data_IF_493979403162
#
_entry.id   IF_493979403162
#
_cell.length_a   1.000
_cell.length_b   1.000
_cell.length_c   1.000
_cell.angle_alpha   90.00
_cell.angle_beta   90.00
_cell.angle_gamma   90.00
#
_symmetry.space_group_name_H-M   'P 1'
#
loop_
_entity.id
_entity.type
_entity.pdbx_description
1 polymer ?
#
# COMPACT_ATOMS: atom_id res chain seq x y z
N UNK A 1 12.69 -6.75 -49.75
CA UNK A 1 13.88 -6.47 -48.72
C UNK A 1 12.84 -5.30 -47.44
N UNK A 2 12.67 -6.50 -46.08
CA UNK A 2 12.26 -5.99 -45.08
C UNK A 2 12.73 -4.87 -44.22
N UNK A 3 12.46 -3.61 -44.52
CA UNK A 3 13.26 -2.53 -44.22
C UNK A 3 13.47 -2.19 -42.33
N UNK A 4 12.69 -3.29 -41.96
CA UNK A 4 12.90 -3.05 -40.31
C UNK A 4 14.60 -2.92 -39.84
N UNK A 5 15.04 -1.83 -40.01
CA UNK A 5 16.14 -1.70 -39.28
C UNK A 5 16.00 -1.62 -37.66
N UNK A 6 16.71 -2.69 -36.97
CA UNK A 6 16.63 -2.50 -35.52
C UNK A 6 17.18 -1.77 -34.76
N UNK A 7 16.53 -0.11 -34.69
CA UNK A 7 17.41 1.12 -33.39
C UNK A 7 18.46 0.40 -32.53
N UNK A 8 19.30 0.87 -32.87
CA UNK A 8 20.49 0.19 -31.54
C UNK A 8 20.16 0.73 -30.69
N UNK A 9 20.36 -0.31 -29.71
CA UNK A 9 19.78 0.29 -27.86
C UNK A 9 20.33 1.39 -27.72
N UNK A 10 21.18 1.85 -27.83
CA UNK A 10 21.79 3.18 -27.25
C UNK A 10 21.21 4.51 -27.27
N UNK A 11 20.31 5.16 -27.81
CA UNK A 11 19.53 6.47 -27.76
C UNK A 11 18.15 6.07 -27.41
N UNK A 12 18.11 5.72 -26.55
CA UNK A 12 16.73 5.58 -25.45
C UNK A 12 17.21 6.05 -24.35
N UNK A 13 16.37 6.83 -24.03
CA UNK A 13 16.74 7.77 -23.00
C UNK A 13 16.28 6.75 -21.61
N UNK A 14 17.34 6.77 -20.61
CA UNK A 14 17.93 5.81 -19.50
C UNK A 14 16.76 6.04 -18.78
N UNK A 15 15.94 5.33 -18.49
CA UNK A 15 14.65 5.68 -17.52
C UNK A 15 15.10 5.74 -15.94
N UNK A 16 14.98 6.77 -14.61
CA UNK A 16 15.55 6.77 -13.67
C UNK A 16 15.30 5.44 -12.91
N UNK A 17 16.36 5.13 -11.98
CA UNK A 17 16.55 4.25 -11.25
C UNK A 17 15.15 3.43 -10.57
N UNK A 18 14.65 2.55 -10.65
CA UNK A 18 13.52 1.44 -9.73
C UNK A 18 12.50 2.26 -10.61
N UNK A 19 12.08 2.76 -12.24
CA UNK A 19 11.27 3.31 -12.68
C UNK A 19 11.23 1.89 -13.83
N UNK A 20 9.89 1.52 -14.12
CA UNK A 20 9.62 1.10 -15.19
C UNK A 20 8.79 1.61 -15.91
N UNK A 21 8.93 1.66 -17.89
CA UNK A 21 7.49 1.85 -18.15
C UNK A 21 5.98 0.91 -18.47
N UNK A 22 4.80 1.29 -18.13
CA UNK A 22 3.89 0.24 -18.26
C UNK A 22 3.68 0.02 -19.61
N UNK A 23 3.47 -1.59 -19.97
CA UNK A 23 3.10 -1.74 -20.94
C UNK A 23 1.82 -1.19 -21.85
N UNK A 24 0.78 -0.65 -21.08
CA UNK A 24 -0.24 -0.48 -22.04
C UNK A 24 -0.33 1.18 -22.44
N UNK A 25 0.06 2.15 -21.51
CA UNK A 25 0.06 3.57 -21.75
C UNK A 25 1.65 3.71 -21.88
N UNK A 26 2.74 3.24 -21.78
CA UNK A 26 4.24 3.43 -21.83
C UNK A 26 4.33 4.91 -20.76
N UNK A 27 3.75 5.24 -19.49
CA UNK A 27 4.16 5.77 -18.85
C UNK A 27 5.11 5.52 -17.92
N UNK A 28 5.71 6.24 -17.20
CA UNK A 28 6.90 5.84 -16.09
C UNK A 28 6.06 5.49 -14.96
N UNK A 29 6.13 4.18 -14.14
CA UNK A 29 5.89 3.99 -13.05
C UNK A 29 6.75 3.58 -12.11
N UNK A 30 6.18 3.89 -10.89
CA UNK A 30 7.52 3.31 -9.62
C UNK A 30 6.41 2.72 -9.05
N UNK A 31 7.06 1.77 -7.92
CA UNK A 31 6.30 0.63 -6.80
C UNK A 31 6.18 1.51 -5.76
N UNK A 32 4.97 1.26 -5.22
CA UNK A 32 4.03 1.56 -3.95
C UNK A 32 5.34 0.92 -3.22
N UNK A 33 6.19 -0.32 -3.13
CA UNK A 33 6.51 -1.05 -1.94
C UNK A 33 6.01 -2.47 -1.79
N UNK A 34 5.02 -2.29 -2.31
CA UNK A 34 4.24 -3.38 -2.05
C UNK A 34 3.51 -4.34 -2.72
N UNK A 35 3.99 -4.89 -3.82
CA UNK A 35 3.71 -5.90 -5.18
C UNK A 35 2.18 -5.94 -5.33
N UNK A 36 1.49 -6.52 -4.31
CA UNK A 36 0.04 -6.78 -4.40
C UNK A 36 -0.75 -5.18 -4.83
N UNK A 37 -0.35 -4.29 -4.06
CA UNK A 37 -0.71 -3.22 -4.53
C UNK A 37 -0.45 -2.44 -5.48
N UNK A 38 0.22 -2.53 -6.09
CA UNK A 38 1.37 -2.24 -7.51
C UNK A 38 -0.02 -3.19 -8.69
N UNK A 39 -0.62 -4.18 -8.07
CA UNK A 39 -0.88 -5.17 -9.27
C UNK A 39 -2.25 -4.42 -9.49
N UNK A 40 -2.44 -4.26 -8.30
CA UNK A 40 -4.27 -3.49 -8.43
C UNK A 40 -3.98 -2.38 -9.05
N UNK A 41 -3.42 -1.63 -8.54
CA UNK A 41 -3.31 0.03 -9.22
C UNK A 41 -2.64 -0.19 -10.73
N UNK A 42 -2.40 -1.57 -11.40
CA UNK A 42 -2.14 -1.54 -13.01
C UNK A 42 -0.44 -1.63 -13.20
N UNK A 43 -0.11 -2.10 -12.34
CA UNK A 43 1.35 -2.54 -12.14
C UNK A 43 2.33 -1.55 -11.61
N UNK A 44 1.88 -0.36 -10.78
CA UNK A 44 2.65 0.92 -9.83
C UNK A 44 1.81 1.77 -10.22
N UNK A 45 2.92 2.72 -9.55
CA UNK A 45 1.89 4.57 -9.15
C UNK A 45 2.22 4.84 -10.72
N UNK A 46 1.88 5.80 -11.03
CA UNK A 46 2.03 6.31 -12.25
C UNK A 46 2.73 7.58 -11.54
N UNK A 47 4.30 8.22 -12.48
CA UNK A 47 4.61 9.49 -12.25
C UNK A 47 3.90 10.17 -12.12
N UNK A 48 3.58 11.58 -12.16
CA UNK A 48 2.91 12.81 -11.89
C UNK A 48 1.16 12.28 -11.08
N UNK A 49 1.20 11.25 -10.35
CA UNK A 49 0.22 11.10 -9.45
C UNK A 49 0.05 11.69 -8.47
N UNK A 50 -1.33 11.64 -7.93
CA UNK A 50 -1.66 11.77 -6.28
C UNK A 50 -2.52 10.68 -5.94
N UNK A 51 -2.15 10.14 -4.88
CA UNK A 51 -2.91 8.52 -4.63
C UNK A 51 -3.21 8.96 -3.25
N UNK A 52 -4.41 8.69 -3.03
CA UNK A 52 -5.15 8.98 -1.42
C UNK A 52 -5.40 7.50 -0.76
N UNK A 53 -4.87 7.39 0.08
CA UNK A 53 -5.14 6.36 1.36
C UNK A 53 -6.42 6.58 2.41
N UNK A 54 -7.20 6.09 2.58
CA UNK A 54 -8.57 6.42 3.76
C UNK A 54 -7.61 5.83 4.59
N UNK A 55 -7.62 6.32 5.66
CA UNK A 55 -7.39 5.71 6.90
C UNK A 55 -8.54 5.28 7.89
N UNK A 56 -8.38 3.66 8.36
CA UNK A 56 -9.77 3.46 9.49
C UNK A 56 -9.66 4.51 10.52
N UNK A 57 -10.65 4.32 11.74
CA UNK A 57 -10.82 5.08 12.72
C UNK A 57 -9.66 4.26 14.08
N UNK A 58 -9.41 2.72 13.99
CA UNK A 58 -8.69 2.85 15.51
C UNK A 58 -7.24 2.09 14.65
N UNK A 59 -6.77 1.88 13.64
CA UNK A 59 -5.88 1.37 13.07
C UNK A 59 -4.83 2.35 12.44
N UNK A 60 -3.73 2.34 12.63
CA UNK A 60 -2.49 3.14 11.25
C UNK A 60 -1.96 2.08 10.31
N UNK A 61 -3.23 1.36 9.05
CA UNK A 61 -2.56 0.92 8.70
C UNK A 61 -2.54 1.33 7.74
N UNK A 62 -2.59 2.71 6.94
CA UNK A 62 -2.68 3.68 6.81
C UNK A 62 -1.11 3.79 6.31
N UNK A 63 -0.62 4.39 7.49
CA UNK A 63 0.75 4.51 7.97
C UNK A 63 1.76 3.52 7.04
N UNK A 64 1.49 2.34 7.20
CA UNK A 64 2.01 1.29 7.19
C UNK A 64 2.48 1.47 5.63
N UNK A 65 1.82 1.80 4.76
CA UNK A 65 1.63 1.94 3.43
C UNK A 65 2.44 2.76 2.81
N UNK A 66 2.30 4.39 3.44
CA UNK A 66 2.99 5.29 3.43
C UNK A 66 4.81 4.50 3.47
N UNK A 67 4.86 4.53 4.90
CA UNK A 67 6.42 3.70 5.04
C UNK A 67 6.69 2.48 4.39
N UNK A 68 6.10 1.86 3.55
CA UNK A 68 6.41 1.24 2.67
C UNK A 68 6.49 1.79 0.95
N UNK A 69 5.64 3.19 0.61
CA UNK A 69 6.10 3.83 -0.17
C UNK A 69 7.54 4.68 0.02
N UNK A 70 7.75 5.23 1.10
CA UNK A 70 9.33 5.90 1.60
C UNK A 70 10.32 5.18 1.69
N UNK A 71 10.08 3.75 2.35
CA UNK A 71 11.16 2.41 1.87
C UNK A 71 11.11 1.84 0.93
N UNK A 72 10.61 1.58 -0.71
CA UNK A 72 10.89 1.77 -1.99
C UNK A 72 11.42 2.77 -2.39
N UNK A 73 11.12 3.96 -1.70
CA UNK A 73 11.99 5.74 -2.74
C UNK A 73 13.68 5.24 -2.16
N UNK A 74 13.45 5.08 -0.79
CA UNK A 74 14.78 4.86 -0.42
C UNK A 74 15.78 3.53 -1.09
N UNK A 75 14.88 2.62 -1.17
CA UNK A 75 15.73 1.42 -1.77
C UNK A 75 16.42 1.79 -3.23
N UNK A 76 15.36 2.72 -3.61
CA UNK A 76 15.38 2.93 -5.36
C UNK A 76 16.18 4.02 -5.58
N UNK A 77 16.53 4.42 -4.20
CA UNK A 77 17.84 5.75 -4.21
C UNK A 77 17.15 7.62 -5.24
N UNK A 78 15.31 7.50 -5.00
CA UNK A 78 14.81 8.37 -4.96
C UNK A 78 15.19 9.28 -4.03
N UNK A 79 14.62 10.93 -4.76
CA UNK A 79 14.44 11.98 -3.47
C UNK A 79 13.03 11.47 -2.93
N UNK A 80 13.36 12.03 -1.51
CA UNK A 80 12.31 12.24 -0.63
C UNK A 80 11.30 13.38 -0.06
N UNK A 81 10.25 13.68 -0.07
CA UNK A 81 9.77 14.88 0.64
C UNK A 81 8.82 14.20 1.45
N UNK A 82 8.44 14.52 2.95
CA UNK A 82 7.80 13.70 4.05
C UNK A 82 7.38 15.39 4.63
N UNK A 83 6.03 15.05 4.66
CA UNK A 83 5.14 16.61 5.26
C UNK A 83 4.11 15.99 6.25
N UNK A 84 4.01 16.49 7.75
CA UNK A 84 3.06 16.11 8.69
C UNK A 84 2.90 17.04 9.39
N UNK A 85 1.51 17.38 9.74
CA UNK A 85 1.22 18.10 11.47
C UNK A 85 0.64 17.39 12.09
N UNK A 86 0.37 15.97 12.36
CA UNK A 86 -0.04 15.24 13.74
C UNK A 86 1.33 14.70 14.48
N UNK A 87 2.64 14.61 13.09
CA UNK A 87 3.81 14.05 13.98
C UNK A 87 4.90 14.58 13.31
N UNK A 88 6.05 14.35 14.02
CA UNK A 88 7.47 14.92 13.17
C UNK A 88 7.60 13.53 12.50
N UNK A 89 7.68 14.26 11.29
CA UNK A 89 7.94 13.39 9.86
C UNK A 89 9.64 12.52 9.97
N UNK A 90 10.21 12.43 10.31
CA UNK A 90 11.30 12.01 10.68
C UNK A 90 11.46 10.62 11.19
N UNK A 91 10.13 10.51 12.04
CA UNK A 91 9.98 9.24 12.68
C UNK A 91 8.78 8.02 11.96
N UNK A 92 8.46 8.71 10.69
CA UNK A 92 7.72 8.07 9.77
C UNK A 92 9.02 7.37 8.87
N UNK A 93 10.48 7.92 8.41
CA UNK A 93 11.10 7.65 7.81
C UNK A 93 12.13 6.25 8.69
N UNK A 94 12.11 6.77 9.93
CA UNK A 94 13.03 5.85 10.96
C UNK A 94 11.99 4.60 11.05
N UNK A 95 11.00 4.67 10.36
CA UNK A 95 10.28 3.36 10.64
C UNK A 95 9.77 2.77 9.70
N UNK A 96 10.41 3.36 8.89
CA UNK A 96 10.23 2.42 7.51
C UNK A 96 10.56 1.33 7.12
N UNK A 97 10.63 -0.07 6.76
CA UNK A 97 10.45 -1.26 6.73
C UNK A 97 12.43 -1.38 5.97
N UNK A 98 13.32 -2.38 6.72
CA UNK A 98 14.02 -2.82 5.66
C UNK A 98 13.89 -3.34 4.98
N UNK A 99 14.95 -3.80 3.58
CA UNK A 99 15.04 -4.83 2.47
C UNK A 99 16.23 -5.21 2.55
N UNK A 100 16.11 -6.72 2.08
CA UNK A 100 17.30 -7.63 1.37
C UNK A 100 17.54 -7.45 0.60
N UNK A 101 18.78 -6.28 0.36
CA UNK A 101 19.68 -6.41 -0.96
C UNK A 101 20.13 -7.68 -1.60
N UNK A 102 19.21 -7.73 -2.62
CA UNK A 102 19.94 -9.56 -3.42
C UNK A 102 20.78 -8.92 -4.15
N UNK A 103 22.04 -8.67 -3.53
CA UNK A 103 23.18 -9.11 -4.12
C UNK A 103 23.73 -10.07 -4.89
N UNK A 104 23.84 -10.25 -5.97
CA UNK A 104 24.19 -11.31 -6.34
C UNK A 104 25.76 -11.46 -5.36
N UNK A 105 25.73 -12.07 -4.20
CA UNK A 105 27.01 -12.15 -4.03
C UNK A 105 27.58 -13.51 -4.77
N UNK A 106 28.69 -13.87 -5.36
CA UNK A 106 29.35 -15.32 -5.70
C UNK A 106 29.41 -15.96 -4.13
N UNK A 107 28.92 -17.19 -4.10
CA UNK A 107 29.40 -18.09 -2.92
C UNK A 107 30.38 -17.65 -1.69
N UNK A 108 29.97 -17.66 -0.39
CA UNK A 108 30.51 -18.24 0.81
C UNK A 108 29.58 -18.52 1.76
N UNK A 109 29.35 -20.00 1.68
CA UNK A 109 29.53 -21.26 2.84
C UNK A 109 28.64 -20.85 4.27
N UNK A 110 27.90 -21.60 4.87
CA UNK A 110 27.25 -22.13 5.96
C UNK A 110 27.22 -21.61 6.92
N UNK A 111 26.15 -21.74 7.10
CA UNK A 111 25.79 -22.12 8.64
C UNK A 111 24.47 -22.79 8.79
N UNK A 112 23.88 -24.12 8.53
CA UNK A 112 22.91 -24.87 9.14
C UNK A 112 23.03 -26.26 9.79
N UNK A 113 22.66 -26.04 11.37
CA UNK A 113 23.39 -27.30 12.09
C UNK A 113 22.95 -28.50 11.14
N UNK A 114 23.94 -29.72 11.75
CA UNK A 114 23.48 -30.71 11.12
C UNK A 114 22.61 -31.39 11.97
N UNK A 115 20.88 -31.48 11.26
CA UNK A 115 20.41 -32.98 12.03
C UNK A 115 20.23 -33.70 10.86
N UNK A 116 21.15 -35.07 10.92
CA UNK A 116 21.11 -36.26 10.26
C UNK A 116 19.67 -36.76 10.56
N UNK A 117 19.07 -36.67 9.35
CA UNK A 117 17.73 -37.78 8.82
C UNK A 117 18.61 -38.45 7.41
N UNK A 118 18.26 -39.88 8.05
CA UNK A 118 18.37 -41.02 7.45
C UNK A 118 17.93 -40.86 5.96
N UNK A 119 18.59 -41.69 5.10
CA UNK A 119 18.26 -42.48 3.26
C UNK A 119 16.73 -43.24 3.81
N UNK A 120 16.05 -43.04 4.35
CA UNK A 120 14.51 -43.79 3.86
C UNK A 120 13.27 -43.24 3.75
N UNK A 121 12.71 -41.78 2.94
CA UNK A 121 11.94 -41.67 2.84
C UNK A 121 11.55 -41.30 1.31
N UNK A 122 12.08 -42.07 0.27
CA UNK A 122 12.12 -42.00 -1.21
C UNK A 122 10.93 -42.76 -1.62
N UNK A 123 9.38 -42.67 -1.37
CA UNK A 123 8.53 -43.01 -1.12
C UNK A 123 7.58 -41.74 -1.98
N UNK A 124 8.17 -41.02 -2.53
CA UNK A 124 7.22 -40.14 -3.11
C UNK A 124 6.15 -40.71 -3.53
N UNK A 125 5.01 -39.83 -3.17
CA UNK A 125 3.22 -39.99 -3.50
C UNK A 125 3.63 -39.36 -4.85
N UNK A 126 3.53 -40.58 -5.52
CA UNK A 126 3.26 -40.36 -7.51
C UNK A 126 2.23 -39.66 -7.87
N UNK A 127 1.56 -39.10 -7.28
CA UNK A 127 -0.02 -38.80 -7.37
C UNK A 127 0.23 -37.17 -7.90
N UNK A 128 1.11 -36.21 -7.06
CA UNK A 128 0.76 -34.85 -7.49
C UNK A 128 2.33 -34.30 -8.29
N UNK A 129 2.20 -35.38 -9.38
CA UNK A 129 3.25 -34.67 -10.27
C UNK A 129 3.09 -33.88 -10.89
N UNK A 130 1.83 -33.32 -11.49
CA UNK A 130 1.68 -32.07 -12.28
C UNK A 130 1.26 -30.57 -11.38
N UNK A 131 1.79 -31.15 -10.16
CA UNK A 131 1.86 -29.51 -9.44
C UNK A 131 3.06 -28.90 -9.10
N UNK A 132 3.94 -29.75 -9.13
CA UNK A 132 5.48 -29.76 -8.91
C UNK A 132 6.27 -28.88 -9.62
N UNK A 133 5.59 -28.27 -11.02
CA UNK A 133 5.71 -27.48 -11.89
C UNK A 133 4.95 -25.87 -12.06
N UNK A 134 3.75 -25.76 -11.13
CA UNK A 134 3.00 -25.34 -11.15
C UNK A 134 3.66 -23.70 -10.59
N UNK A 135 3.73 -22.48 -11.50
CA UNK A 135 4.27 -21.97 -10.70
C UNK A 135 3.33 -20.98 -9.32
N UNK A 136 3.99 -21.49 -8.20
CA UNK A 136 3.68 -20.84 -7.08
C UNK A 136 3.70 -18.95 -6.68
N UNK A 137 2.68 -18.65 -7.10
CA UNK A 137 1.84 -17.38 -7.30
C UNK A 137 3.35 -16.19 -7.12
N UNK A 138 4.28 -16.85 -6.50
CA UNK A 138 5.72 -15.43 -6.45
C UNK A 138 6.78 -15.40 -6.98
N UNK A 139 6.34 -16.15 -8.27
CA UNK A 139 7.78 -16.35 -9.41
C UNK A 139 7.68 -15.73 -10.10
N UNK A 140 6.10 -15.58 -10.88
CA UNK A 140 6.07 -14.76 -12.07
C UNK A 140 7.10 -13.37 -12.32
N UNK A 141 7.05 -12.99 -11.25
CA UNK A 141 7.60 -11.32 -11.50
C UNK A 141 9.23 -11.13 -11.00
N UNK A 142 9.92 -12.38 -10.67
CA UNK A 142 11.22 -12.42 -11.10
C UNK A 142 11.69 -12.76 -12.06
N UNK A 143 11.68 -13.41 -13.07
CA UNK A 143 11.68 -14.35 -14.53
C UNK A 143 11.79 -13.04 -15.50
N UNK A 144 11.92 -11.21 -15.44
CA UNK A 144 11.89 -10.75 -16.43
C UNK A 144 13.05 -9.97 -16.53
N UNK A 145 14.07 -9.61 -15.32
CA UNK A 145 15.13 -8.98 -15.40
C UNK A 145 16.46 -8.98 -15.37
N UNK A 146 17.25 -9.84 -16.71
CA UNK A 146 18.09 -9.61 -16.40
C UNK A 146 19.18 -8.17 -16.23
N UNK A 147 19.70 -8.34 -15.36
CA UNK A 147 20.71 -7.61 -14.43
C UNK A 147 20.89 -6.25 -13.74
N UNK A 148 19.25 -5.96 -13.35
CA UNK A 148 19.24 -4.37 -12.98
C UNK A 148 17.86 -4.55 -11.33
N UNK A 149 18.40 -3.84 -10.61
CA UNK A 149 17.33 -3.78 -9.31
C UNK A 149 16.17 -4.06 -9.54
N UNK A 150 15.80 -4.93 -8.87
CA UNK A 150 14.17 -5.21 -8.40
C UNK A 150 13.02 -4.12 -8.42
N UNK A 151 11.82 -4.41 -9.47
CA UNK A 151 11.53 -3.25 -9.59
C UNK A 151 10.70 -2.51 -7.99
N UNK A 152 10.15 -3.53 -7.22
CA UNK A 152 9.72 -3.75 -5.83
C UNK A 152 10.86 -4.57 -5.29
N UNK A 153 11.13 -3.99 -4.25
CA UNK A 153 12.14 -4.90 -3.17
C UNK A 153 11.34 -5.67 -2.32
N UNK A 154 12.05 -6.69 -1.75
CA UNK A 154 11.42 -7.50 -0.76
C UNK A 154 11.44 -6.82 1.16
N UNK A 155 10.17 -6.52 1.45
CA UNK A 155 10.76 -5.25 2.85
C UNK A 155 10.69 -6.43 3.87
N UNK A 156 10.66 -6.10 4.89
CA UNK A 156 10.48 -6.72 6.53
C UNK A 156 9.82 -5.71 7.38
N UNK A 157 8.78 -5.63 7.84
CA UNK A 157 8.20 -4.48 8.75
C UNK A 157 8.58 -5.06 9.92
N UNK A 158 9.66 -6.08 10.60
CA UNK A 158 9.77 -6.01 11.99
C UNK A 158 11.30 -5.41 11.78
N UNK A 159 11.61 -5.11 11.33
CA UNK A 159 13.13 -4.60 10.98
C UNK A 159 12.92 -2.99 10.54
N UNK A 160 13.50 -2.25 11.30
CA UNK A 160 13.63 -0.50 10.30
C UNK A 160 14.72 -0.69 9.75
N UNK A 161 14.79 0.39 8.95
CA UNK A 161 15.60 0.98 7.59
C UNK A 161 17.20 1.37 8.81
N UNK A 162 18.20 0.94 7.99
CA UNK A 162 19.86 1.37 8.79
C UNK A 162 19.27 2.36 9.17
N UNK A 163 19.94 3.40 9.86
CA UNK A 163 20.44 4.91 9.76
C UNK A 163 21.32 5.50 8.96
N UNK A 164 22.36 4.44 8.98
CA UNK A 164 23.43 5.46 7.45
C UNK A 164 22.62 5.68 6.17
N UNK A 165 21.42 4.82 5.57
CA UNK A 165 20.84 4.55 4.52
C UNK A 165 20.02 5.91 4.60
N UNK A 166 19.69 6.68 5.65
CA UNK A 166 18.91 7.48 5.68
C UNK A 166 19.47 8.79 5.44
N UNK A 167 21.04 8.80 6.46
CA UNK A 167 21.88 9.77 6.09
C UNK A 167 22.19 10.05 5.02
N UNK A 168 22.20 8.76 4.10
CA UNK A 168 23.02 8.85 2.61
C UNK A 168 22.03 9.44 1.63
N UNK A 169 20.94 9.48 1.69
CA UNK A 169 19.37 9.50 0.98
C UNK A 169 19.34 11.35 1.21
N UNK A 170 18.75 11.72 -0.09
CA UNK A 170 18.31 12.84 -0.29
C UNK A 170 16.37 13.11 0.52
N UNK A 171 16.43 13.20 1.93
CA UNK A 171 14.96 13.58 2.41
C UNK A 171 14.92 14.89 3.02
N UNK A 172 13.86 15.97 2.54
CA UNK A 172 13.33 17.29 2.59
C UNK A 172 12.24 16.61 3.95
N UNK A 173 11.81 17.49 4.72
CA UNK A 173 10.94 17.40 5.71
C UNK A 173 10.28 18.64 5.80
N UNK A 174 8.76 18.79 5.65
CA UNK A 174 7.72 19.95 6.45
C UNK A 174 7.55 19.35 7.54
N UNK A 175 7.65 19.89 9.22
CA UNK A 175 7.10 19.45 9.85
C UNK A 175 6.23 20.93 10.54
N UNK A 176 5.13 20.58 10.07
CA UNK A 176 4.02 21.01 10.95
C UNK A 176 3.37 20.92 12.06
N UNK A 177 3.91 20.43 12.75
CA UNK A 177 3.91 20.27 14.19
C UNK A 177 3.99 21.88 15.08
N UNK A 178 5.12 22.42 14.89
CA UNK A 178 5.38 23.61 15.18
C UNK A 178 4.99 24.73 14.48
N UNK A 179 4.25 25.98 15.33
CA UNK A 179 3.79 26.84 14.41
C UNK A 179 5.13 27.73 14.05
N UNK A 180 4.59 27.65 12.55
CA UNK A 180 5.82 28.69 11.96
C UNK A 180 5.41 30.01 11.94
N UNK A 181 6.19 30.35 12.92
CA UNK A 181 7.01 31.87 13.50
C UNK A 181 7.57 32.31 12.21
N UNK A 182 6.40 33.62 11.42
CA UNK A 182 7.19 34.13 10.30
C UNK A 182 7.93 35.25 11.30
N UNK A 183 8.89 35.06 11.76
CA UNK A 183 9.78 36.09 12.11
C UNK A 183 11.62 35.89 12.10
N UNK A 184 12.06 35.65 10.84
CA UNK A 184 13.16 36.09 10.77
C UNK A 184 13.53 36.60 9.34
N UNK A 185 12.66 36.83 8.55
CA UNK A 185 13.07 37.64 7.16
C UNK A 185 11.78 39.39 7.25
N UNK A 186 12.01 39.36 8.64
CA UNK A 186 11.19 41.34 8.75
C UNK A 186 11.96 41.78 8.60
N UNK A 187 12.88 42.40 8.11
CA UNK A 187 13.07 43.76 7.74
C UNK A 187 13.22 45.19 8.71
N UNK A 188 13.17 45.15 9.70
CA UNK A 188 12.79 46.78 10.30
C UNK A 188 13.13 47.68 9.85
N UNK A 189 12.07 47.85 8.27
CA UNK A 189 12.35 49.19 7.78
C UNK A 189 10.16 49.41 7.96
N UNK A 190 9.98 50.20 8.87
CA UNK A 190 8.63 50.59 9.27
C UNK A 190 7.66 51.47 7.77
N UNK A 191 6.46 50.37 7.99
CA UNK A 191 5.48 50.65 8.11
C UNK A 191 4.07 50.18 8.83
N UNK A 192 3.85 51.05 9.45
CA UNK A 192 2.60 50.69 10.61
C UNK A 192 1.47 50.77 10.38
N UNK A 193 0.34 49.52 9.34
CA UNK A 193 -1.22 49.97 9.02
C UNK A 193 -1.68 48.06 9.01
N UNK A 194 -0.60 47.29 8.76
CA UNK A 194 -0.98 45.34 8.42
C UNK A 194 -0.73 44.52 9.73
N UNK A 195 -1.09 44.80 11.31
CA UNK A 195 -0.82 44.08 12.01
C UNK A 195 -2.14 43.27 12.75
N UNK A 196 -2.32 42.05 11.67
CA UNK A 196 -3.27 41.30 10.94
C UNK A 196 -1.91 40.49 10.36
N UNK A 197 -0.93 39.99 11.53
CA UNK A 197 -0.19 38.67 11.11
C UNK A 197 -0.88 37.31 11.10
N UNK A 198 -1.66 37.66 9.97
CA UNK A 198 -2.62 36.02 9.78
C UNK A 198 -1.79 34.66 10.04
N UNK A 199 -2.41 33.91 10.47
CA UNK A 199 -2.71 32.68 10.98
C UNK A 199 -1.95 32.06 9.36
N UNK A 200 -0.57 31.59 8.88
CA UNK A 200 -0.25 31.26 7.62
C UNK A 200 -1.14 29.73 7.08
N UNK A 201 -1.89 29.72 6.45
CA UNK A 201 -2.38 28.21 6.08
C UNK A 201 -1.28 27.17 5.85
N UNK A 202 -1.71 26.20 6.32
CA UNK A 202 -0.47 25.33 5.90
C UNK A 202 -0.70 24.48 5.24
N UNK A 203 -1.58 24.00 4.08
CA UNK A 203 -1.50 24.03 2.96
C UNK A 203 -1.55 24.73 1.99
N UNK A 204 -1.12 26.08 1.89
CA UNK A 204 -0.42 26.83 0.66
C UNK A 204 1.07 27.37 1.27
N UNK A 205 1.86 26.85 2.63
CA UNK A 205 2.84 26.89 3.18
C UNK A 205 3.03 26.00 1.76
N UNK A 206 2.69 24.49 2.48
CA UNK A 206 3.41 23.08 1.65
C UNK A 206 3.13 22.97 0.45
N UNK A 207 2.22 24.01 0.16
CA UNK A 207 2.71 23.89 -1.36
C UNK A 207 3.37 24.59 -1.68
N UNK A 208 3.69 25.67 -1.51
CA UNK A 208 4.99 26.56 -1.87
C UNK A 208 6.30 25.73 -1.92
N UNK A 209 6.32 25.50 -0.40
CA UNK A 209 7.86 24.87 -0.43
C UNK A 209 7.73 23.70 -0.98
N UNK A 210 6.96 22.56 -1.67
CA UNK A 210 6.67 21.76 -2.88
C UNK A 210 6.85 22.38 -4.07
N UNK A 211 6.77 23.07 -4.39
CA UNK A 211 6.27 24.04 -5.44
C UNK A 211 8.09 24.47 -5.39
N UNK A 212 9.01 24.84 -5.56
CA UNK A 212 10.68 25.37 -4.50
C UNK A 212 11.06 23.90 -4.85
N UNK A 213 11.25 23.02 -4.16
CA UNK A 213 11.24 21.39 -4.44
C UNK A 213 11.03 20.95 -5.34
N UNK A 214 10.54 21.39 -5.89
CA UNK A 214 10.02 20.39 -7.79
C UNK A 214 11.16 21.00 -8.96
N UNK A 215 10.69 22.49 -8.81
CA UNK A 215 11.35 23.41 -9.62
C UNK A 215 12.89 23.35 -9.25
N UNK A 216 13.89 24.02 -7.76
CA UNK A 216 15.17 23.68 -7.47
C UNK A 216 15.52 22.20 -7.94
N UNK A 217 14.77 21.57 -7.28
CA UNK A 217 15.06 19.90 -7.51
C UNK A 217 15.58 19.23 -8.94
N UNK A 218 15.16 20.36 -9.86
CA UNK A 218 15.08 19.79 -11.12
C UNK A 218 14.20 18.67 -11.63
N UNK A 219 12.96 18.44 -10.79
CA UNK A 219 11.94 17.03 -11.44
C UNK A 219 10.79 17.86 -11.99
N UNK A 220 10.97 19.30 -12.53
CA UNK A 220 9.79 19.87 -13.44
C UNK A 220 10.34 18.71 -14.77
N UNK A 221 9.42 18.57 -15.49
CA UNK A 221 9.49 18.00 -16.77
C UNK A 221 9.46 19.10 -17.88
N UNK A 222 8.97 20.53 -17.81
CA UNK A 222 9.04 21.42 -18.29
C UNK A 222 10.32 21.82 -18.65
N UNK A 223 11.31 21.69 -17.92
CA UNK A 223 12.50 22.38 -17.95
C UNK A 223 13.24 21.25 -18.90
N UNK A 224 14.06 21.69 -19.87
CA UNK A 224 15.08 21.31 -20.85
C UNK A 224 16.05 20.04 -19.54
N UNK A 225 16.02 18.80 -19.82
CA UNK A 225 16.94 18.45 -19.48
C UNK A 225 18.43 18.62 -19.22
N UNK A 226 19.23 19.07 -18.58
CA UNK A 226 20.00 19.78 -18.23
C UNK A 226 21.16 18.95 -19.48
N UNK A 227 21.81 20.43 -19.96
CA UNK A 227 22.75 19.82 -20.73
C UNK A 227 23.80 18.91 -19.92
N UNK A 228 24.32 17.83 -20.54
CA UNK A 228 25.13 16.58 -20.05
C UNK A 228 24.91 15.81 -18.60
N UNK A 229 24.98 14.77 -18.37
CA UNK A 229 24.74 13.34 -18.27
C UNK A 229 23.98 12.95 -17.01
N UNK A 230 23.39 14.36 -16.34
CA UNK A 230 22.33 13.84 -14.86
C UNK A 230 21.12 13.35 -15.26
N UNK A 231 21.21 11.96 -14.63
CA UNK A 231 19.92 10.97 -15.02
C UNK A 231 18.92 11.49 -14.09
N UNK A 232 17.77 11.73 -14.91
CA UNK A 232 16.42 12.73 -14.03
C UNK A 232 16.36 11.36 -12.80
N UNK A 233 16.22 12.13 -11.47
CA UNK A 233 15.83 11.58 -10.31
C UNK A 233 14.18 11.52 -10.19
N UNK A 234 13.45 10.34 -9.61
CA UNK A 234 11.92 11.21 -9.29
C UNK A 234 12.04 11.10 -7.98
N UNK A 235 10.93 12.46 -7.85
CA UNK A 235 10.54 12.73 -5.92
C UNK A 235 9.37 12.16 -5.70
N UNK A 236 9.46 11.23 -4.78
CA UNK A 236 8.47 10.90 -3.68
C UNK A 236 8.28 11.50 -2.95
N UNK A 237 6.46 12.24 -2.78
CA UNK A 237 6.19 13.00 -2.07
C UNK A 237 5.22 12.35 -0.74
N UNK A 238 5.78 12.15 0.39
CA UNK A 238 4.68 11.49 1.29
C UNK A 238 4.15 12.59 2.39
N UNK A 239 2.67 12.52 2.38
CA UNK A 239 1.91 13.42 3.65
C UNK A 239 1.16 12.73 4.29
N UNK A 240 1.34 12.80 5.67
CA UNK A 240 1.02 12.00 6.91
C UNK A 240 -0.45 12.73 7.28
N UNK A 241 -1.33 12.13 7.33
CA UNK A 241 -2.51 12.18 7.85
C UNK A 241 -3.62 13.46 7.20
N UNK A 242 -3.55 13.88 6.47
CA UNK A 242 -4.01 15.25 5.37
C UNK A 242 -5.13 15.58 5.93
N UNK A 243 -6.08 16.75 6.40
CA UNK A 243 -6.75 16.95 7.09
C UNK A 243 -7.09 16.72 8.22
N UNK A 244 -6.05 16.43 9.10
CA UNK A 244 -6.29 15.66 10.21
C UNK A 244 -6.46 17.20 11.00
N UNK A 245 -7.07 17.13 12.44
CA UNK A 245 -7.34 18.10 13.54
C UNK A 245 -6.44 19.13 13.38
N UNK A 246 -4.90 19.01 13.09
CA UNK A 246 -3.53 19.56 13.68
C UNK A 246 -3.31 20.67 12.33
N UNK A 247 -4.18 20.25 11.54
CA UNK A 247 -3.95 21.03 9.83
C UNK A 247 -4.95 22.56 10.33
N UNK A 248 -3.95 23.66 10.21
CA UNK A 248 -4.46 25.15 9.96
C UNK A 248 -4.93 25.64 8.61
N UNK A 249 -5.86 25.25 8.79
CA UNK A 249 -6.68 25.42 7.67
C UNK A 249 -7.75 26.85 7.60
N UNK A 250 -6.94 28.47 6.95
CA UNK A 250 -7.96 29.54 6.82
C UNK A 250 -9.33 28.93 6.18
N UNK A 251 -9.80 28.00 5.71
CA UNK A 251 -10.97 28.04 4.84
C UNK A 251 -11.56 26.15 4.48
N UNK A 252 -12.78 25.90 5.09
CA UNK A 252 -13.19 24.76 4.33
C UNK A 252 -12.58 24.02 3.23
N UNK A 253 -12.09 25.10 2.26
CA UNK A 253 -11.87 25.03 0.61
C UNK A 253 -10.24 24.34 0.51
N UNK A 254 -9.96 25.27 1.85
CA UNK A 254 -8.01 25.23 1.57
C UNK A 254 -7.18 23.49 1.22
N UNK A 255 -8.10 22.72 1.81
CA UNK A 255 -7.98 21.25 1.43
C UNK A 255 -8.09 21.05 0.09
N UNK A 256 -8.94 21.19 -0.48
CA UNK A 256 -9.92 20.93 -1.88
C UNK A 256 -8.36 21.80 -2.73
N UNK A 257 -8.23 23.08 -3.05
CA UNK A 257 -7.27 24.38 -3.17
C UNK A 257 -6.09 23.72 -3.60
N UNK A 258 -5.03 23.45 -2.65
CA UNK A 258 -4.26 22.56 -1.94
C UNK A 258 -3.94 21.05 -3.14
N UNK A 259 -5.08 20.31 -2.92
CA UNK A 259 -5.59 18.88 -3.74
C UNK A 259 -4.99 19.42 -5.37
N UNK A 260 -5.93 20.65 -5.60
CA UNK A 260 -6.28 20.81 -6.88
C UNK A 260 -5.01 21.26 -7.46
N UNK A 261 -4.06 22.08 -6.76
CA UNK A 261 -2.82 22.79 -7.26
C UNK A 261 -2.14 21.72 -7.29
N UNK A 262 -1.84 20.61 -6.36
CA UNK A 262 -0.88 19.89 -6.21
C UNK A 262 -0.52 18.94 -7.28
N UNK A 263 -2.05 18.53 -7.55
CA UNK A 263 -2.58 17.52 -8.44
C UNK A 263 -1.98 18.11 -10.30
N UNK A 264 -2.13 19.45 -10.64
CA UNK A 264 -1.49 20.54 -11.62
C UNK A 264 0.14 20.53 -11.64
N UNK A 265 0.54 20.77 -10.22
CA UNK A 265 1.98 20.72 -10.23
C UNK A 265 2.68 18.86 -10.48
N UNK A 266 2.05 18.32 -10.69
CA UNK A 266 2.76 16.84 -10.66
C UNK A 266 2.64 16.78 -11.95
N UNK A 267 1.16 17.43 -12.26
CA UNK A 267 1.48 16.41 -13.74
C UNK A 267 2.66 17.08 -14.76
N UNK A 268 3.33 17.94 -14.48
CA UNK A 268 4.77 18.54 -15.06
C UNK A 268 5.51 18.65 -14.37
N UNK A 269 5.82 17.62 -13.61
CA UNK A 269 6.95 16.55 -12.84
C UNK A 269 7.36 15.53 -13.07
N UNK A 270 8.60 14.71 -12.41
CA UNK A 270 9.21 13.79 -12.02
C UNK A 270 8.63 13.33 -10.44
N UNK A 271 7.19 13.72 -10.02
CA UNK A 271 7.29 13.48 -8.79
C UNK A 271 5.81 12.45 -8.49
N UNK A 272 5.67 11.72 -7.40
CA UNK A 272 4.49 11.05 -7.43
C UNK A 272 4.10 11.29 -5.45
N UNK A 273 2.98 11.20 -5.34
CA UNK A 273 2.33 12.00 -3.86
C UNK A 273 2.03 11.04 -3.60
N UNK A 274 1.94 10.21 -2.08
CA UNK A 274 1.22 9.01 -1.85
C UNK A 274 0.49 10.10 -0.30
N UNK A 275 -0.81 10.13 0.03
CA UNK A 275 -1.25 10.85 0.95
C UNK A 275 -2.51 10.14 1.94
N UNK A 276 -1.97 10.17 3.30
CA UNK A 276 -2.95 9.57 4.15
C UNK A 276 -4.01 10.38 4.52
N UNK A 277 -5.22 9.71 4.74
CA UNK A 277 -6.41 11.08 5.21
C UNK A 277 -6.96 9.99 6.06
N UNK A 278 -7.12 10.63 7.47
CA UNK A 278 -8.52 10.10 8.42
C UNK A 278 -9.78 9.99 8.23
N UNK A 279 -10.36 9.48 6.99
CA UNK A 279 -11.89 9.85 6.55
C UNK A 279 -12.77 9.46 7.37
N UNK A 280 -12.48 8.26 8.40
CA UNK A 280 -13.45 8.44 10.04
C UNK A 280 -13.66 9.14 10.42
N UNK A 281 -13.17 10.83 10.69
CA UNK A 281 -13.38 11.96 11.05
C UNK A 281 -14.34 13.10 10.25
N UNK A 282 -14.96 12.74 9.57
CA UNK A 282 -16.03 13.66 8.17
C UNK A 282 -16.92 12.25 8.57
N UNK A 283 -16.97 11.09 8.48
CA UNK A 283 -18.19 10.15 8.27
C UNK A 283 -19.01 10.90 8.94
N UNK A 284 -20.32 11.22 8.58
CA UNK A 284 -21.83 10.73 9.29
C UNK A 284 -22.71 10.03 8.93
N UNK A 285 -23.71 9.37 9.62
CA UNK A 285 -23.56 7.97 10.22
C UNK A 285 -24.65 7.40 8.79
N UNK A 286 -24.66 7.77 7.76
CA UNK A 286 -25.38 7.08 6.85
C UNK A 286 -24.72 7.47 5.22
N UNK A 287 -23.95 8.30 5.14
CA UNK A 287 -23.11 9.23 4.17
C UNK A 287 -21.72 9.38 4.01
N UNK A 288 -20.65 9.03 2.65
CA UNK A 288 -19.90 9.91 2.80
C UNK A 288 -19.69 11.47 2.41
N UNK A 289 -18.92 12.27 3.19
CA UNK A 289 -19.07 13.24 3.39
C UNK A 289 -18.72 14.11 2.07
N UNK A 290 -19.42 15.22 1.66
CA UNK A 290 -19.37 15.63 0.16
C UNK A 290 -17.61 16.38 0.39
N UNK A 291 -17.25 16.99 1.21
CA UNK A 291 -15.62 17.28 1.68
C UNK A 291 -14.77 16.10 1.56
N UNK A 292 -15.18 15.03 1.78
CA UNK A 292 -14.16 13.89 0.81
C UNK A 292 -14.33 13.35 -0.49
N UNK A 293 -16.13 13.26 -0.72
CA UNK A 293 -16.30 13.02 -2.29
C UNK A 293 -15.16 14.43 -2.95
N UNK A 294 -14.88 15.21 -2.74
CA UNK A 294 -14.46 16.30 -3.79
C UNK A 294 -13.00 16.29 -3.60
N UNK A 295 -12.29 15.75 -2.16
CA UNK A 295 -10.83 15.74 -2.22
C UNK A 295 -10.12 13.68 -3.37
N UNK A 296 -11.57 13.14 -2.95
CA UNK A 296 -11.41 11.81 -3.60
C UNK A 296 -11.35 12.22 -5.32
N UNK A 297 -12.07 12.71 -5.86
CA UNK A 297 -12.00 13.48 -7.67
C UNK A 297 -11.02 14.46 -7.94
N UNK A 298 -10.36 14.82 -6.46
CA UNK A 298 -9.14 16.01 -6.61
C UNK A 298 -7.88 14.71 -7.19
N UNK A 299 -7.65 13.57 -6.51
CA UNK A 299 -6.82 12.49 -6.30
C UNK A 299 -6.85 11.75 -7.50
N UNK A 300 -6.11 11.22 -8.01
CA UNK A 300 -5.97 10.51 -9.17
C UNK A 300 -5.62 8.78 -9.05
N UNK A 301 -5.87 8.25 -7.77
CA UNK A 301 -6.16 7.33 -7.28
C UNK A 301 -6.65 6.92 -5.71
N UNK A 302 -7.16 6.37 -5.27
CA UNK A 302 -8.32 6.15 -3.82
C UNK A 302 -8.45 5.01 -3.56
N UNK A 303 -7.61 4.55 -2.62
CA UNK A 303 -7.95 3.10 -1.69
C UNK A 303 -8.09 3.20 -0.40
N UNK A 304 -8.90 2.69 0.35
CA UNK A 304 -10.06 2.62 1.63
C UNK A 304 -9.09 1.46 2.39
N UNK A 305 -8.98 1.57 3.60
CA UNK A 305 -8.37 0.35 4.96
C UNK A 305 -9.56 0.48 5.64
N UNK A 306 -10.44 -0.82 5.81
CA UNK A 306 -11.56 -0.46 6.86
C UNK A 306 -11.08 -1.91 7.78
N UNK A 307 -10.45 -1.60 8.56
CA UNK A 307 -10.30 -3.16 9.66
C UNK A 307 -11.05 -3.33 10.36
N UNK A 308 -11.27 -4.48 10.62
CA UNK A 308 -12.30 -5.34 11.26
C UNK A 308 -12.45 -4.87 12.78
N UNK A 309 -10.97 -4.51 13.32
CA UNK A 309 -10.90 -3.44 14.61
C UNK A 309 -12.00 -2.73 15.09
N UNK A 310 -12.35 -1.58 13.55
CA UNK A 310 -12.75 -0.67 13.10
C UNK A 310 -14.19 -0.70 12.49
N UNK A 311 -14.78 -1.91 11.92
CA UNK A 311 -15.91 -1.74 11.29
C UNK A 311 -16.93 -1.84 12.11
N UNK A 312 -17.99 -1.28 11.82
CA UNK A 312 -19.19 -1.04 12.06
C UNK A 312 -19.74 -2.38 11.77
N UNK A 313 -19.60 -3.66 10.78
CA UNK A 313 -19.70 -4.72 10.55
C UNK A 313 -19.61 -5.92 11.44
N UNK A 314 -19.92 -5.91 12.66
CA UNK A 314 -19.33 -7.25 13.30
C UNK A 314 -19.43 -8.46 12.99
N UNK A 315 -19.53 -8.63 11.82
CA UNK A 315 -20.37 -9.72 11.32
C UNK A 315 -18.74 -10.50 10.97
N UNK A 316 -18.26 -9.33 9.77
CA UNK A 316 -16.84 -10.34 9.58
C UNK A 316 -15.94 -10.89 10.42
N UNK A 317 -15.91 -10.63 11.78
CA UNK A 317 -15.17 -11.44 13.12
C UNK A 317 -15.84 -12.43 13.69
N UNK A 318 -16.89 -13.28 12.92
CA UNK A 318 -17.41 -14.52 13.44
C UNK A 318 -16.71 -15.18 12.98
N UNK A 319 -16.03 -15.23 11.81
CA UNK A 319 -15.61 -16.62 10.78
C UNK A 319 -14.07 -17.21 11.01
N UNK A 320 -13.45 -17.22 11.66
CA UNK A 320 -11.90 -17.75 11.65
C UNK A 320 -11.19 -16.99 10.91
N UNK A 321 -11.73 -15.99 9.79
CA UNK A 321 -10.70 -15.64 8.65
C UNK A 321 -9.59 -14.99 9.11
N UNK A 322 -8.53 -15.34 8.65
CA UNK A 322 -6.23 -14.57 8.41
C UNK A 322 -6.54 -13.26 8.34
N UNK A 323 -7.68 -12.65 8.78
CA UNK A 323 -7.87 -10.99 7.31
C UNK A 323 -7.77 -10.08 8.69
N UNK A 324 -7.25 -9.22 8.09
CA UNK A 324 -7.06 -7.78 9.15
C UNK A 324 -7.95 -6.96 8.83
N UNK A 325 -8.65 -6.99 8.08
CA UNK A 325 -9.61 -5.91 7.21
C UNK A 325 -10.02 -6.00 6.13
N UNK A 326 -10.96 -5.36 5.23
CA UNK A 326 -11.10 -5.09 3.68
C UNK A 326 -10.27 -3.60 2.87
N UNK A 327 -10.11 -3.95 2.14
CA UNK A 327 -9.26 -2.94 0.98
C UNK A 327 -10.66 -2.61 0.07
N UNK A 328 -10.28 -1.44 -0.16
CA UNK A 328 -11.65 -0.90 -1.13
C UNK A 328 -10.30 -0.38 -2.03
N UNK A 329 -10.89 -0.07 -3.74
CA UNK A 329 -10.67 0.52 -4.54
C UNK A 329 -11.62 1.93 -4.83
N UNK A 330 -11.50 2.60 -4.67
CA UNK A 330 -12.46 3.70 -4.91
C UNK A 330 -12.47 4.60 -6.21
N UNK A 331 -11.30 4.65 -6.49
CA UNK A 331 -10.20 5.20 -7.79
C UNK A 331 -9.41 4.72 -8.06
N UNK A 332 -8.89 4.36 -9.50
CA UNK A 332 -7.82 4.23 -9.67
C UNK A 332 -6.68 4.95 -11.05
N UNK A 333 -5.73 5.19 -11.15
CA UNK A 333 -4.92 5.81 -11.95
C UNK A 333 -5.27 6.11 -13.00
N UNK A 334 -5.97 6.99 -14.34
CA UNK A 334 -6.22 6.74 -15.44
C UNK A 334 -5.42 7.94 -15.97
N UNK A 335 -3.83 8.72 -15.64
CA UNK A 335 -3.30 9.67 -16.65
C UNK A 335 -3.36 8.92 -18.00
N UNK A 336 -3.75 9.88 -19.03
CA UNK A 336 -3.32 9.83 -20.15
C UNK A 336 -4.52 8.76 -21.23
N UNK A 337 -5.19 8.14 -20.28
CA UNK A 337 -6.39 6.55 -20.31
C UNK A 337 -7.42 7.26 -20.55
N UNK A 338 -8.80 6.67 -20.76
CA UNK A 338 -10.34 6.52 -20.57
C UNK A 338 -10.43 5.48 -19.61
N UNK A 339 -9.37 4.36 -19.95
CA UNK A 339 -9.73 3.36 -18.39
C UNK A 339 -8.79 2.96 -18.06
N UNK A 340 -8.73 2.83 -17.10
CA UNK A 340 -7.10 2.45 -15.76
C UNK A 340 -6.63 1.00 -16.47
N UNK A 341 -5.55 0.91 -16.37
CA UNK A 341 -4.76 -0.05 -16.51
C UNK A 341 -4.78 -1.07 -16.03
N UNK A 342 -5.23 -1.38 -15.24
CA UNK A 342 -5.49 -2.64 -14.07
C UNK A 342 -6.70 -2.87 -14.44
N UNK A 343 -7.97 -2.77 -14.95
CA UNK A 343 -8.52 -2.85 -15.70
C UNK A 343 -8.44 -4.24 -16.70
N UNK A 344 -7.32 -4.52 -17.36
CA UNK A 344 -6.50 -5.47 -18.13
C UNK A 344 -5.44 -6.24 -17.61
N UNK A 345 -5.13 -6.07 -16.34
CA UNK A 345 -3.77 -6.73 -15.95
C UNK A 345 -4.69 -7.25 -14.36
N UNK A 346 -5.58 -7.17 -13.89
CA UNK A 346 -5.88 -7.75 -12.74
C UNK A 346 -5.98 -9.27 -12.79
N UNK A 347 -5.14 -10.06 -12.61
CA UNK A 347 -5.32 -11.66 -12.76
C UNK A 347 -6.08 -11.92 -10.95
N UNK A 348 -5.77 -11.31 -10.30
CA UNK A 348 -6.40 -11.31 -9.01
C UNK A 348 -7.92 -11.07 -9.06
N UNK A 349 -8.73 -10.87 -10.37
CA UNK A 349 -10.18 -10.86 -10.53
C UNK A 349 -10.80 -11.32 -11.78
N UNK A 350 -10.98 -12.69 -11.42
CA UNK A 350 -11.76 -13.34 -12.60
C UNK A 350 -13.26 -12.64 -13.25
N UNK A 351 -13.12 -11.64 -12.65
CA UNK A 351 -14.48 -10.44 -13.18
C UNK A 351 -14.27 -9.21 -13.03
N UNK A 352 -15.21 -8.47 -13.46
CA UNK A 352 -14.94 -6.77 -13.11
C UNK A 352 -15.73 -6.50 -11.73
N UNK A 353 -17.05 -7.21 -11.69
CA UNK A 353 -17.87 -7.30 -10.61
C UNK A 353 -16.97 -7.59 -9.08
N UNK A 354 -15.68 -7.91 -9.05
CA UNK A 354 -15.26 -8.39 -8.33
C UNK A 354 -14.04 -7.23 -6.76
N UNK A 355 -14.16 -6.19 -7.52
CA UNK A 355 -13.45 -5.12 -7.17
C UNK A 355 -13.08 -4.96 -5.97
N UNK A 356 -14.33 -4.97 -4.93
CA UNK A 356 -15.10 -4.55 -3.50
C UNK A 356 -14.68 -5.92 -2.64
N UNK A 357 -13.97 -7.05 -3.30
CA UNK A 357 -13.68 -8.43 -2.33
C UNK A 357 -12.21 -8.48 -2.39
N UNK A 358 -11.68 -7.29 -1.65
CA UNK A 358 -10.16 -7.26 -1.23
C UNK A 358 -9.86 -7.50 0.04
N UNK A 359 -9.34 -8.19 0.73
CA UNK A 359 -8.98 -7.67 2.50
C UNK A 359 -7.30 -7.94 2.02
N UNK A 360 -6.96 -6.84 3.51
CA UNK A 360 -5.87 -6.88 3.85
C UNK A 360 -5.12 -7.58 5.06
N UNK A 361 -3.89 -8.32 4.85
CA UNK A 361 -3.27 -9.23 5.81
C UNK A 361 -1.88 -8.32 6.20
N UNK A 362 -1.96 -7.90 7.75
CA UNK A 362 -0.51 -7.42 7.95
C UNK A 362 -0.31 -8.84 8.75
N UNK A 363 0.66 -9.57 8.46
CA UNK A 363 1.56 -10.49 8.93
C UNK A 363 2.88 -10.14 9.66
N UNK A 364 3.02 -10.28 10.36
CA UNK A 364 4.50 -9.95 11.11
C UNK A 364 5.62 -9.38 10.32
N UNK A 365 6.13 -9.78 9.25
CA UNK A 365 7.14 -9.31 8.41
C UNK A 365 6.24 -8.55 7.06
N UNK A 366 5.34 -9.11 7.01
CA UNK A 366 5.14 -8.30 5.40
C UNK A 366 3.24 -7.83 5.59
N UNK A 367 2.93 -7.41 4.81
CA UNK A 367 1.68 -6.80 4.24
C UNK A 367 1.45 -7.12 2.73
N UNK A 368 -0.09 -7.35 2.73
CA UNK A 368 -0.43 -8.16 1.39
C UNK A 368 -1.82 -8.11 0.96
N UNK A 369 -2.02 -7.96 -0.30
CA UNK A 369 -3.71 -7.56 -0.37
C UNK A 369 -4.01 -8.85 -1.09
N UNK A 370 -5.30 -9.56 -0.77
CA UNK A 370 -5.90 -10.84 -1.73
C UNK A 370 -7.27 -10.42 -1.76
N UNK A 371 -7.67 -11.24 -2.41
CA UNK A 371 -9.24 -11.46 -2.62
C UNK A 371 -9.51 -11.72 -1.46
N UNK A 372 -10.74 -11.60 -0.62
CA UNK A 372 -11.41 -12.11 -0.28
C UNK A 372 -12.69 -13.21 -0.33
N UNK A 373 -12.44 -14.45 0.20
CA UNK A 373 -13.54 -15.22 -0.11
C UNK A 373 -14.10 -15.76 1.32
N UNK A 374 -15.66 -15.73 1.32
CA UNK A 374 -16.42 -16.01 2.17
C UNK A 374 -15.52 -17.97 2.35
N UNK A 375 -15.73 -18.48 3.50
CA UNK A 375 -15.61 -19.55 3.80
C UNK A 375 -17.03 -20.40 3.03
N UNK A 376 -16.56 -21.67 3.12
CA UNK A 376 -17.85 -22.22 2.46
C UNK A 376 -19.14 -22.19 3.75
N UNK A 377 -19.97 -21.74 3.69
CA UNK A 377 -21.48 -22.08 4.59
C UNK A 377 -21.53 -23.55 4.91
N UNK A 378 -21.15 -24.10 6.00
CA UNK A 378 -20.78 -25.42 6.68
C UNK A 378 -19.72 -25.64 6.88
N UNK A 379 -19.26 -25.40 8.53
CA UNK A 379 -18.06 -25.10 8.98
C UNK A 379 -17.20 -26.68 8.74
N UNK A 380 -15.76 -26.71 8.72
CA UNK A 380 -15.11 -28.31 8.56
C UNK A 380 -15.57 -29.32 9.96
N UNK A 381 -16.08 -28.57 11.04
CA UNK A 381 -16.59 -29.23 12.21
C UNK A 381 -17.45 -30.26 11.81
N UNK A 382 -18.09 -30.05 10.88
CA UNK A 382 -19.78 -31.49 10.69
C UNK A 382 -18.96 -32.68 10.07
N UNK A 383 -17.90 -32.79 9.50
CA UNK A 383 -17.35 -33.78 9.12
C UNK A 383 -16.54 -34.52 10.17
N UNK A 384 -16.81 -34.83 11.02
CA UNK A 384 -16.38 -35.83 12.24
C UNK A 384 -17.35 -37.16 11.98
N UNK A 385 -16.73 -37.78 11.39
CA UNK A 385 -17.39 -39.47 11.12
C UNK A 385 -16.49 -40.22 12.75
N UNK A 386 -17.20 -40.23 13.65
CA UNK A 386 -17.05 -40.74 15.06
C UNK A 386 -16.73 -42.14 14.33
N UNK A 387 -15.18 -42.63 15.06
CA UNK A 387 -14.61 -43.72 15.06
C UNK A 387 -15.62 -44.79 15.47
N UNK A 388 -15.67 -46.06 14.73
CA UNK A 388 -16.80 -47.10 15.40
C UNK A 388 -15.90 -47.59 16.28
N UNK A 389 -16.21 -47.65 17.67
CA UNK A 389 -15.78 -48.36 18.84
C UNK A 389 -16.10 -49.51 18.15
N UNK A 390 -14.88 -50.42 18.78
CA UNK A 390 -14.85 -51.75 18.91
C UNK A 390 -15.10 -52.26 20.04
N UNK A 391 -15.87 -52.98 19.75
CA UNK A 391 -16.98 -53.89 21.14
C UNK A 391 -15.82 -54.71 21.23
N UNK A 392 -15.35 -54.63 22.75
CA UNK A 392 -14.73 -55.62 23.72
C UNK A 392 -15.87 -56.24 23.95
N UNK A 393 -16.70 -57.55 23.93
CA UNK A 393 -17.70 -58.48 24.79
C UNK A 393 -17.01 -58.94 25.80
N UNK A 394 -17.62 -58.11 27.32
CA UNK A 394 -17.60 -59.03 28.19
C UNK A 394 -18.90 -58.92 29.19
N UNK A 395 -19.18 -60.25 29.40
CA UNK A 395 -21.16 -60.14 29.67
C UNK A 395 -21.14 -59.34 31.37
N UNK A 396 -22.78 -59.55 31.61
CA UNK A 396 -23.53 -59.99 32.41
C UNK A 396 -24.25 -58.42 33.26
N UNK A 397 -25.54 -59.42 33.65
CA UNK A 397 -26.22 -58.23 34.55
C UNK A 397 -27.79 -58.02 34.03
N UNK A 398 -28.64 -59.20 33.94
CA UNK A 398 -29.86 -58.37 33.94
C UNK A 398 -30.73 -58.30 34.91
N UNK A 399 -31.79 -57.32 34.98
CA UNK A 399 -32.93 -57.09 35.85
C UNK A 399 -33.89 -56.21 34.87
N UNK A 400 -34.69 -56.59 34.64
CA UNK A 400 -36.66 -56.30 34.61
C UNK A 400 -37.01 -55.53 36.06
N UNK A 401 -37.67 -54.35 35.57
CA UNK A 401 -38.83 -53.69 36.10
C UNK A 401 -39.24 -52.42 36.43
N UNK A 402 -40.07 -51.95 35.29
CA UNK A 402 -41.54 -51.87 34.89
C UNK A 402 -41.77 -49.77 35.31
N UNK A 403 -42.11 -49.84 34.65
CA UNK A 403 -43.62 -48.59 34.09
C UNK A 403 -43.60 -46.98 35.28
N UNK A 404 -44.31 -46.21 33.93
CA UNK A 404 -44.90 -45.68 33.92
C UNK A 404 -45.03 -44.36 34.02
N UNK A 405 -45.13 -43.48 33.21
CA UNK A 405 -45.92 -42.00 33.10
C UNK A 405 -44.96 -40.78 33.50
N UNK A 406 -45.01 -39.63 32.21
CA UNK A 406 -46.19 -39.70 31.74
C UNK A 406 -46.01 -38.06 30.50
N UNK A 407 -46.64 -37.78 30.03
CA UNK A 407 -47.03 -36.78 29.30
C UNK A 407 -46.36 -35.43 29.89
N UNK A 408 -45.85 -34.62 28.45
CA UNK A 408 -46.68 -33.78 27.79
C UNK A 408 -46.30 -33.31 26.23
N UNK A 409 -46.92 -33.16 25.47
CA UNK A 409 -46.93 -32.31 24.24
C UNK A 409 -47.25 -31.23 24.43
N UNK A 410 -46.64 -30.32 23.35
CA UNK A 410 -46.88 -28.76 22.95
C UNK A 410 -46.22 -28.44 22.01
N UNK A 411 -46.38 -28.95 20.60
CA UNK A 411 -46.16 -28.21 19.46
C UNK A 411 -46.66 -26.53 19.46
N UNK A 412 -45.39 -25.85 18.33
CA UNK A 412 -46.11 -24.65 17.96
C UNK A 412 -45.72 -24.25 17.31
N UNK A 413 -46.01 -24.46 15.86
CA UNK A 413 -45.55 -23.59 14.56
C UNK A 413 -45.91 -22.21 15.01
N UNK A 414 -45.15 -20.75 14.82
CA UNK A 414 -45.33 -19.98 13.69
C UNK A 414 -44.25 -19.36 13.38
#
# INVERSE_FOLDING_TARGET
MSSFRKRTAAIQPKLPAGAKLSPHNGQVLVSSGIPSLDDLLGGGLPVGSVVLVLSDRYTDYSNILLRYFVAQGLASGHQLHLASADMDPQKIIQRAPSWTTTSPTPNTSADSPAVQKTTEALDKLKIAWRYQNLPTGDQDTARRTTGTTPFCEKFDLMVPVKPRIIDQATVSYTDLTQPRNTSEDANEDGNDKDRNQGITDDYEALFAELAHAIEDGGFSSLAPAAKAPAERNILRIGIHDLASPYWQAQSDESCARFLHALRGLLRFSFGVCMITLPAHLYQTESERPGAVRRWEQLCDAVVELESFNGSRNTKATAGGLDCNGFFYIHKQPQLNSLVPSSSKLVTVSGNQLSANNLAFKQKRHKFYIETFYLPPEGGVSERRVEPRSSSSSSAAGKTSKTASSGRACSSLDF
#
